data_IF_715665352347
#
_entry.id   IF_715665352347
#
_cell.length_a   1.000
_cell.length_b   1.000
_cell.length_c   1.000
_cell.angle_alpha   90.00
_cell.angle_beta   90.00
_cell.angle_gamma   90.00
#
_symmetry.space_group_name_H-M   'P 1'
#
loop_
_entity.id
_entity.type
_entity.pdbx_description
1 polymer ?
#
# COMPACT_ATOMS: atom_id res chain seq x y z
N UNK A 1 1.11 -17.04 -18.44
CA UNK A 1 1.28 -18.81 -17.23
C UNK A 1 -0.66 -19.09 -17.21
N UNK A 2 -1.47 -17.86 -16.43
CA UNK A 2 -2.64 -18.18 -16.30
C UNK A 2 -3.68 -18.97 -17.14
N UNK A 3 -3.96 -18.53 -18.82
CA UNK A 3 -4.35 -19.20 -19.41
C UNK A 3 -3.94 -20.73 -19.99
N UNK A 4 -2.52 -20.92 -19.64
CA UNK A 4 -2.42 -22.63 -19.67
C UNK A 4 -2.30 -23.43 -18.70
N UNK A 5 -2.68 -22.91 -17.50
CA UNK A 5 -3.32 -23.44 -15.85
C UNK A 5 -4.56 -23.70 -15.96
N UNK A 6 -5.33 -22.76 -16.70
CA UNK A 6 -6.23 -22.70 -16.83
C UNK A 6 -7.16 -23.96 -17.94
N UNK A 7 -6.00 -24.79 -18.44
CA UNK A 7 -6.69 -25.37 -19.38
C UNK A 7 -6.57 -27.14 -18.30
N UNK A 8 -5.72 -26.87 -16.97
CA UNK A 8 -5.95 -28.53 -16.22
C UNK A 8 -6.40 -28.34 -14.80
N UNK A 9 -6.88 -26.77 -14.79
CA UNK A 9 -7.95 -26.70 -13.72
C UNK A 9 -8.71 -25.13 -13.25
N UNK A 10 -10.08 -25.14 -12.64
CA UNK A 10 -10.60 -24.45 -12.37
C UNK A 10 -10.32 -23.50 -11.01
N UNK A 11 -9.60 -24.11 -10.29
CA UNK A 11 -9.17 -23.78 -9.28
C UNK A 11 -8.08 -22.98 -9.10
N UNK A 12 -7.72 -21.67 -10.21
CA UNK A 12 -7.31 -20.46 -10.18
C UNK A 12 -7.86 -19.58 -10.84
N UNK A 13 -7.35 -18.02 -10.40
CA UNK A 13 -8.02 -16.71 -10.28
C UNK A 13 -6.64 -15.94 -11.40
N UNK A 14 -7.06 -15.11 -12.16
CA UNK A 14 -6.40 -14.17 -12.74
C UNK A 14 -6.70 -14.35 -14.08
N UNK A 15 -5.93 -13.54 -15.21
CA UNK A 15 -5.94 -13.56 -16.90
C UNK A 15 -5.92 -12.22 -17.47
N UNK A 16 -5.86 -12.42 -18.45
CA UNK A 16 -5.73 -10.77 -19.25
C UNK A 16 -6.93 -9.17 -18.72
N UNK A 17 -8.00 -10.00 -17.97
CA UNK A 17 -9.19 -9.44 -17.72
C UNK A 17 -8.95 -9.21 -16.04
N UNK A 18 -7.41 -9.27 -15.99
CA UNK A 18 -7.11 -8.79 -13.89
C UNK A 18 -6.95 -7.76 -13.70
N UNK A 19 -7.75 -7.34 -12.63
CA UNK A 19 -8.00 -6.04 -12.27
C UNK A 19 -7.28 -6.12 -10.88
N UNK A 20 -6.62 -6.86 -10.74
CA UNK A 20 -5.54 -7.06 -9.62
C UNK A 20 -5.06 -5.90 -9.01
N UNK A 21 -3.88 -5.21 -9.96
CA UNK A 21 -3.42 -4.05 -10.03
C UNK A 21 -3.83 -2.94 -9.32
N UNK A 22 -5.04 -2.21 -10.54
CA UNK A 22 -5.51 -1.22 -9.75
C UNK A 22 -6.53 -1.00 -8.80
N UNK A 23 -7.29 -2.48 -8.19
CA UNK A 23 -7.53 -2.43 -7.31
C UNK A 23 -6.66 -2.41 -5.97
N UNK A 24 -5.60 -3.18 -5.86
CA UNK A 24 -4.42 -2.92 -5.10
C UNK A 24 -3.98 -1.33 -5.10
N UNK A 25 -4.04 -0.81 -6.01
CA UNK A 25 -3.48 0.71 -5.93
C UNK A 25 -4.51 1.39 -5.45
N UNK A 26 -5.64 1.38 -5.53
CA UNK A 26 -7.01 1.62 -4.59
C UNK A 26 -7.07 1.60 -3.21
N UNK A 27 -6.54 0.00 -2.70
CA UNK A 27 -6.39 0.05 -1.51
C UNK A 27 -5.12 0.67 -1.17
N UNK A 28 -4.10 0.88 -1.89
CA UNK A 28 -3.24 1.34 -0.44
C UNK A 28 -3.60 3.18 -1.12
N UNK A 29 -4.18 3.77 -1.75
CA UNK A 29 -4.55 4.80 -1.93
C UNK A 29 -5.53 5.03 -0.67
N UNK A 30 -6.42 4.09 -0.27
CA UNK A 30 -7.37 3.96 0.76
C UNK A 30 -6.70 4.28 2.32
N UNK A 31 -5.42 3.20 1.97
CA UNK A 31 -4.48 3.22 3.37
C UNK A 31 -3.96 4.66 3.52
N UNK A 32 -3.66 4.97 2.49
CA UNK A 32 -2.79 6.63 2.95
C UNK A 32 -4.31 7.52 3.53
N UNK A 33 -5.14 7.60 2.29
CA UNK A 33 -5.95 8.18 3.19
C UNK A 33 -6.27 8.29 4.55
N UNK A 34 -6.33 6.71 5.17
CA UNK A 34 -6.35 6.94 6.60
C UNK A 34 -5.51 7.29 7.39
N UNK A 35 -4.15 6.72 7.24
CA UNK A 35 -3.03 7.26 7.53
C UNK A 35 -2.84 9.13 7.81
N UNK A 36 -3.19 9.39 6.51
CA UNK A 36 -3.44 11.18 6.54
C UNK A 36 -4.61 11.84 7.31
N UNK A 37 -5.45 11.37 7.62
CA UNK A 37 -6.66 11.54 8.61
C UNK A 37 -6.08 11.33 9.81
N UNK A 38 -5.16 10.03 10.42
CA UNK A 38 -4.60 9.90 11.73
C UNK A 38 -3.40 11.29 12.04
N UNK A 39 -2.59 11.03 10.96
CA UNK A 39 -1.18 11.68 11.29
C UNK A 39 -1.65 13.13 11.38
N UNK A 40 -2.06 13.92 10.23
CA UNK A 40 -2.38 15.25 9.80
C UNK A 40 -3.35 15.72 10.40
N UNK A 41 -4.92 15.36 10.69
CA UNK A 41 -6.36 15.20 10.56
C UNK A 41 -6.70 16.41 9.08
N UNK A 42 -6.37 15.60 8.16
CA UNK A 42 -6.54 15.97 6.56
C UNK A 42 -7.68 14.74 6.10
N UNK A 43 -8.34 14.92 5.31
CA UNK A 43 -9.49 14.09 4.93
C UNK A 43 -9.22 13.83 3.12
N UNK A 44 -7.82 14.43 2.43
CA UNK A 44 -8.03 14.38 1.47
C UNK A 44 -5.63 14.73 1.59
N UNK A 45 -5.45 14.48 0.35
CA UNK A 45 -3.80 14.13 -0.12
C UNK A 45 -3.09 15.38 -0.82
N UNK A 46 -4.31 16.53 -1.01
CA UNK A 46 -3.72 17.74 -2.03
C UNK A 46 -2.48 18.26 -1.01
N UNK A 47 -1.78 18.24 -1.79
CA UNK A 47 0.00 19.25 -1.79
C UNK A 47 0.90 18.56 -0.52
N UNK A 48 0.71 17.31 -0.31
CA UNK A 48 1.42 16.25 0.24
C UNK A 48 2.19 15.73 -0.84
N UNK A 49 3.41 15.80 0.12
CA UNK A 49 4.67 15.45 -1.09
C UNK A 49 5.00 14.07 -0.62
N UNK A 50 4.85 13.06 -1.71
CA UNK A 50 4.67 11.49 -1.82
C UNK A 50 5.77 10.70 -2.59
N UNK A 51 6.65 10.24 -1.84
CA UNK A 51 7.71 9.29 -2.78
C UNK A 51 7.47 7.44 -2.94
N UNK A 52 7.47 7.66 -3.75
CA UNK A 52 7.33 6.04 -4.40
C UNK A 52 8.73 5.05 -4.81
N UNK A 53 8.75 4.50 -4.47
CA UNK A 53 10.13 3.28 -4.23
C UNK A 53 9.12 2.44 -5.65
N UNK A 54 9.34 2.75 -6.79
CA UNK A 54 8.90 1.73 -7.87
C UNK A 54 7.78 1.98 -8.45
N UNK A 55 8.19 1.95 -9.92
CA UNK A 55 7.36 2.53 -11.30
C UNK A 55 6.70 0.99 -11.99
N UNK A 56 6.28 0.08 -11.18
CA UNK A 56 5.57 -1.24 -11.61
C UNK A 56 3.74 -0.76 -11.99
N UNK A 57 3.29 -1.90 -12.08
CA UNK A 57 2.05 -1.94 -12.50
C UNK A 57 0.74 -1.30 -11.44
N UNK A 58 1.03 -1.58 -10.11
CA UNK A 58 -0.08 -1.02 -8.97
C UNK A 58 0.65 0.42 -9.07
N UNK A 59 1.88 0.46 -8.84
CA UNK A 59 2.19 2.21 -8.89
C UNK A 59 2.04 3.18 -9.78
N UNK A 60 1.86 2.44 -10.98
CA UNK A 60 0.98 3.16 -12.27
C UNK A 60 -0.29 3.49 -11.48
N UNK A 61 -1.09 2.91 -11.52
CA UNK A 61 -2.15 2.93 -10.87
C UNK A 61 -2.13 4.04 -9.49
N UNK A 62 -1.83 4.17 -8.70
CA UNK A 62 -1.25 4.88 -7.34
C UNK A 62 -0.69 6.42 -7.81
N UNK A 63 -0.09 6.35 -8.87
CA UNK A 63 0.42 7.76 -9.38
C UNK A 63 -0.96 8.49 -9.99
N UNK A 64 -1.86 8.21 -10.78
CA UNK A 64 -3.23 8.38 -11.18
C UNK A 64 -4.04 8.87 -9.81
N UNK A 65 -4.41 7.75 -9.12
CA UNK A 65 -4.96 8.46 -8.14
C UNK A 65 -4.55 9.53 -6.88
N UNK A 66 -3.09 9.67 -6.67
CA UNK A 66 -2.40 10.67 -5.89
C UNK A 66 -2.24 12.01 -7.05
N UNK A 67 -1.99 11.92 -7.86
CA UNK A 67 -2.45 12.99 -9.57
C UNK A 67 -3.59 13.81 -9.23
N UNK A 68 -4.43 13.03 -9.43
CA UNK A 68 -6.26 13.52 -9.05
C UNK A 68 -6.50 13.81 -7.82
N UNK A 69 -5.88 13.68 -6.79
CA UNK A 69 -6.17 14.09 -5.49
C UNK A 69 -4.72 15.31 -5.20
N UNK A 70 -4.31 15.79 -6.13
CA UNK A 70 -3.15 17.37 -5.93
C UNK A 70 -2.41 16.69 -4.95
N UNK A 71 -1.40 15.63 -5.06
CA UNK A 71 -0.37 14.69 -4.35
C UNK A 71 1.03 15.53 -5.07
N UNK A 72 2.09 16.02 -4.61
CA UNK A 72 3.15 15.94 -5.26
C UNK A 72 3.94 14.81 -5.36
N UNK A 73 4.61 14.48 -6.51
CA UNK A 73 4.77 12.87 -6.40
C UNK A 73 6.87 12.68 -6.50
N UNK A 74 6.99 11.96 -5.95
CA UNK A 74 9.23 11.82 -6.53
C UNK A 74 8.36 10.03 -6.66
N UNK A 75 9.17 9.72 -7.68
CA UNK A 75 9.53 8.63 -7.90
C UNK A 75 10.67 7.98 -8.24
N UNK A 76 10.97 6.41 -8.31
CA UNK A 76 12.09 5.75 -8.21
C UNK A 76 12.24 4.55 -9.20
N UNK A 77 12.80 4.07 -10.37
CA UNK A 77 12.75 2.86 -10.51
C UNK A 77 13.90 2.26 -11.09
N UNK A 78 14.53 1.05 -11.33
CA UNK A 78 15.81 0.79 -12.07
C UNK A 78 15.20 0.58 -13.41
N UNK A 79 13.96 0.66 -13.53
CA UNK A 79 13.70 0.95 -15.64
C UNK A 79 13.52 2.16 -15.92
N UNK A 80 14.51 2.51 -16.69
CA UNK A 80 14.69 3.56 -17.16
C UNK A 80 13.35 4.21 -18.26
N UNK A 81 12.51 3.06 -18.69
CA UNK A 81 11.36 2.91 -19.66
C UNK A 81 10.39 3.37 -18.71
N UNK A 82 10.21 2.66 -17.50
CA UNK A 82 9.22 2.88 -16.69
C UNK A 82 9.16 4.10 -16.17
N UNK A 83 10.31 4.98 -15.83
CA UNK A 83 9.79 6.08 -15.64
C UNK A 83 9.49 7.15 -16.53
N UNK A 84 10.37 6.92 -18.01
CA UNK A 84 9.93 7.29 -19.01
C UNK A 84 8.31 7.79 -19.56
N UNK A 85 7.73 6.44 -19.39
CA UNK A 85 6.42 6.64 -19.49
C UNK A 85 5.69 7.08 -17.90
N UNK A 86 6.21 7.47 -16.86
CA UNK A 86 5.77 7.86 -15.80
C UNK A 86 5.39 9.31 -16.02
N UNK A 87 6.59 10.04 -16.63
CA UNK A 87 6.85 11.15 -16.66
C UNK A 87 6.00 11.77 -17.96
N UNK A 88 5.42 11.28 -19.05
CA UNK A 88 4.91 11.52 -20.07
C UNK A 88 3.71 11.28 -19.71
N UNK A 89 3.14 10.73 -18.52
CA UNK A 89 1.79 10.86 -18.65
C UNK A 89 1.16 11.54 -16.86
N UNK A 90 2.45 11.29 -16.00
CA UNK A 90 1.96 12.44 -14.79
C UNK A 90 2.81 13.29 -14.43
N UNK A 91 2.87 14.13 -14.09
CA UNK A 91 3.35 15.15 -13.20
C UNK A 91 4.68 14.56 -11.87
N UNK A 92 5.50 14.08 -12.36
CA UNK A 92 5.88 13.28 -10.80
C UNK A 92 7.93 13.74 -11.29
N UNK A 93 8.70 14.07 -9.93
CA UNK A 93 9.73 14.07 -10.17
C UNK A 93 10.74 12.85 -9.89
N UNK A 94 11.52 12.50 -10.94
CA UNK A 94 12.25 11.63 -11.14
C UNK A 94 13.55 11.59 -9.53
N UNK A 95 13.89 10.61 -9.05
CA UNK A 95 14.65 10.34 -8.16
C UNK A 95 15.39 9.49 -8.22
N UNK A 96 16.68 9.53 -8.08
CA UNK A 96 17.89 8.28 -7.74
C UNK A 96 17.35 7.27 -7.02
N UNK A 97 17.58 5.69 -7.34
CA UNK A 97 16.55 4.36 -6.74
C UNK A 97 17.46 4.60 -5.37
N UNK A 98 18.70 5.28 -5.39
CA UNK A 98 19.56 4.83 -3.95
C UNK A 98 18.88 5.75 -2.37
N UNK A 99 18.59 7.12 -3.26
CA UNK A 99 18.16 8.02 -2.45
C UNK A 99 16.27 8.15 -2.02
N UNK A 100 15.49 7.61 -3.03
CA UNK A 100 14.14 7.61 -2.78
C UNK A 100 13.69 7.61 -1.42
N UNK A 101 13.97 6.50 -0.89
CA UNK A 101 13.47 6.19 0.86
C UNK A 101 14.02 7.22 1.57
N UNK A 102 15.26 7.97 1.54
CA UNK A 102 15.40 8.88 2.19
C UNK A 102 15.13 10.54 2.06
N UNK A 103 14.15 10.70 1.10
CA UNK A 103 13.74 11.96 0.68
C UNK A 103 12.74 12.34 1.45
N UNK A 104 12.52 13.92 1.71
CA UNK A 104 12.01 14.56 3.21
C UNK A 104 10.78 14.55 2.34
N UNK A 105 9.71 14.18 2.91
CA UNK A 105 8.43 13.88 2.13
C UNK A 105 7.77 13.56 3.40
N UNK A 106 5.83 13.43 2.75
CA UNK A 106 4.73 13.42 3.86
C UNK A 106 4.43 11.84 3.74
N UNK A 107 4.76 11.16 2.80
CA UNK A 107 4.80 9.74 2.45
C UNK A 107 5.66 9.22 1.65
N UNK A 108 5.82 7.65 2.61
CA UNK A 108 6.89 6.73 1.14
C UNK A 108 5.99 5.76 1.43
N UNK A 109 6.35 4.99 -0.13
CA UNK A 109 5.20 4.36 -0.42
C UNK A 109 6.26 3.39 -1.01
N UNK A 110 6.79 2.35 -0.53
CA UNK A 110 7.47 1.03 -1.36
C UNK A 110 6.53 0.35 -1.59
N UNK A 111 6.73 0.35 -3.28
CA UNK A 111 6.11 -0.38 -4.26
C UNK A 111 7.04 -1.23 -5.05
N UNK A 112 8.51 -1.74 -4.47
CA UNK A 112 9.00 -2.57 -5.63
C UNK A 112 9.77 -4.01 -4.93
N UNK A 113 10.28 -3.62 -3.65
CA UNK A 113 10.83 -4.82 -2.95
C UNK A 113 10.23 -4.77 -1.26
N UNK A 114 10.45 -6.05 -0.81
CA UNK A 114 10.59 -6.03 0.74
C UNK A 114 11.97 -6.35 1.35
N UNK A 115 11.98 -6.00 2.73
CA UNK A 115 13.15 -5.93 3.17
C UNK A 115 13.48 -4.59 3.58
N UNK A 116 12.76 -3.34 2.81
CA UNK A 116 13.48 -1.94 2.71
C UNK A 116 13.29 -1.51 4.24
N UNK A 117 12.22 -1.44 5.08
CA UNK A 117 12.31 -1.05 6.32
C UNK A 117 13.07 -1.81 7.06
N UNK A 118 14.05 -1.66 7.18
CA UNK A 118 15.31 -2.21 8.81
C UNK A 118 15.91 -1.11 9.35
N UNK A 119 17.24 -2.31 10.31
CA UNK A 119 17.69 -1.26 11.51
C UNK A 119 18.18 0.12 10.59
N UNK A 120 18.65 -0.46 9.55
CA UNK A 120 19.88 0.74 8.46
C UNK A 120 19.15 1.56 8.16
N UNK A 121 17.87 1.59 7.41
CA UNK A 121 17.05 2.52 6.75
C UNK A 121 16.30 3.19 7.20
N UNK A 122 15.45 2.59 8.33
CA UNK A 122 14.79 3.50 9.52
C UNK A 122 15.46 4.49 10.06
N UNK A 123 16.49 4.55 10.66
CA UNK A 123 16.95 6.26 11.39
C UNK A 123 17.20 7.22 10.22
N UNK A 124 17.71 6.56 8.80
CA UNK A 124 17.70 7.42 7.99
C UNK A 124 16.39 8.26 7.55
N UNK A 125 14.99 7.89 7.94
CA UNK A 125 14.30 8.29 6.90
C UNK A 125 13.30 9.25 7.24
N UNK A 126 12.90 10.14 6.53
CA UNK A 126 12.83 11.18 6.84
C UNK A 126 10.74 11.59 6.83
N UNK A 127 10.53 10.77 6.11
CA UNK A 127 9.07 10.79 5.72
C UNK A 127 8.40 10.80 7.33
N UNK A 128 6.69 10.76 7.31
CA UNK A 128 6.03 10.45 8.56
C UNK A 128 4.57 9.45 8.29
N UNK A 129 4.30 9.38 7.04
CA UNK A 129 3.71 7.77 6.82
C UNK A 129 4.27 7.04 6.02
N UNK A 130 4.00 5.86 6.17
CA UNK A 130 5.05 4.55 5.03
C UNK A 130 3.41 3.81 4.86
N UNK A 131 3.48 4.04 3.34
CA UNK A 131 1.75 2.99 3.19
C UNK A 131 2.46 2.82 2.05
N UNK A 132 2.79 1.67 1.36
CA UNK A 132 2.94 1.16 -0.32
C UNK A 132 2.44 -0.40 -0.52
N UNK A 133 2.72 -0.96 -1.60
CA UNK A 133 2.10 -2.01 -1.78
C UNK A 133 3.22 -2.87 -1.85
N UNK A 134 4.87 -2.72 -1.81
CA UNK A 134 5.05 -3.89 -1.59
C UNK A 134 4.86 -5.21 -0.82
N UNK A 135 5.09 -6.42 -0.79
CA UNK A 135 5.10 -6.99 0.10
C UNK A 135 6.72 -7.36 1.33
N UNK A 136 6.16 -8.20 2.29
CA UNK A 136 6.82 -7.86 3.76
C UNK A 136 7.76 -6.68 3.48
N UNK A 137 7.56 -5.66 3.59
CA UNK A 137 8.27 -3.88 3.42
C UNK A 137 9.11 -3.92 4.97
N UNK A 138 8.86 -4.73 5.81
CA UNK A 138 9.58 -4.57 7.14
C UNK A 138 10.55 -5.79 7.15
N UNK A 139 12.10 -5.70 7.33
CA UNK A 139 12.80 -6.54 7.07
C UNK A 139 12.65 -7.98 8.38
N UNK A 140 12.20 -7.41 9.46
CA UNK A 140 11.47 -8.35 10.75
C UNK A 140 10.45 -7.25 11.58
N UNK A 141 10.07 -8.56 12.59
CA UNK A 141 8.45 -7.78 12.83
C UNK A 141 9.04 -6.69 14.08
N UNK A 142 10.47 -6.67 14.62
CA UNK A 142 11.14 -5.71 15.35
C UNK A 142 11.29 -4.53 14.89
N UNK A 143 11.34 -4.25 13.82
CA UNK A 143 10.84 -2.83 12.62
C UNK A 143 9.92 -2.25 12.72
N UNK A 144 8.13 -3.18 13.21
CA UNK A 144 7.39 -2.37 13.38
C UNK A 144 7.61 -1.41 14.85
N UNK A 145 8.06 -1.93 15.55
CA UNK A 145 8.78 -1.33 16.98
C UNK A 145 9.58 -0.24 16.59
N UNK A 146 10.58 -0.50 15.47
CA UNK A 146 11.25 0.99 15.34
C UNK A 146 10.55 1.96 14.79
N UNK A 147 9.56 1.95 14.15
CA UNK A 147 9.13 2.63 13.41
C UNK A 147 8.17 3.79 14.47
N UNK A 148 7.50 2.73 15.08
CA UNK A 148 6.64 3.91 16.06
C UNK A 148 7.37 4.25 16.83
N UNK A 149 8.49 3.84 17.56
CA UNK A 149 9.81 4.40 18.44
C UNK A 149 9.97 6.07 17.89
N UNK A 150 10.43 5.74 16.74
CA UNK A 150 10.89 6.63 15.95
C UNK A 150 9.47 7.44 15.70
N UNK A 151 8.16 7.48 15.78
CA UNK A 151 7.18 8.08 15.39
C UNK A 151 6.67 8.13 13.94
N UNK A 152 7.13 7.26 13.31
CA UNK A 152 6.54 6.84 11.80
C UNK A 152 5.30 6.13 12.07
N UNK A 153 4.14 6.68 11.01
CA UNK A 153 3.51 5.71 10.99
C UNK A 153 3.22 4.54 9.79
N UNK A 154 3.58 3.72 10.38
CA UNK A 154 3.30 2.86 9.08
C UNK A 154 2.14 1.80 8.78
N UNK A 155 1.54 1.71 7.57
CA UNK A 155 0.27 0.87 7.71
C UNK A 155 0.93 -0.39 6.84
N UNK A 156 0.51 -1.10 7.85
CA UNK A 156 0.94 -3.05 7.57
C UNK A 156 0.55 -3.24 5.51
N UNK A 157 0.90 -3.74 4.97
CA UNK A 157 1.56 -3.95 3.69
C UNK A 157 0.16 -4.55 3.25
N UNK A 158 -0.01 -6.18 3.97
CA UNK A 158 -0.56 -7.17 3.51
C UNK A 158 -1.91 -7.02 4.10
N UNK A 159 -2.21 -5.53 4.64
CA UNK A 159 -3.69 -4.72 4.77
C UNK A 159 -3.92 -3.94 3.52
N UNK A 160 -3.27 -2.85 3.26
CA UNK A 160 -3.37 -2.27 2.22
C UNK A 160 -3.41 -2.65 0.73
N UNK A 161 -2.21 -3.82 0.58
CA UNK A 161 -1.91 -4.69 -0.91
C UNK A 161 -2.88 -5.42 -1.08
N UNK A 162 -4.32 -5.87 0.04
CA UNK A 162 -5.52 -6.37 0.08
C UNK A 162 -6.41 -6.31 -0.87
N UNK A 163 -6.20 -5.41 -2.31
CA UNK A 163 -7.08 -4.95 -2.79
C UNK A 163 -7.26 -6.06 -3.81
N UNK A 164 -5.84 -6.94 -4.26
CA UNK A 164 -5.87 -7.57 -5.16
C UNK A 164 -6.82 -8.62 -4.80
N UNK A 165 -6.75 -9.42 -3.57
CA UNK A 165 -7.28 -10.62 -3.35
C UNK A 165 -8.68 -10.19 -3.23
N UNK A 166 -8.94 -9.41 -2.35
CA UNK A 166 -10.64 -8.79 -2.59
C UNK A 166 -10.85 -8.78 -3.86
N UNK A 167 -10.28 -8.28 -5.07
CA UNK A 167 -10.88 -8.35 -6.26
C UNK A 167 -10.78 -9.96 -6.73
N UNK A 168 -9.73 -10.76 -7.11
CA UNK A 168 -9.61 -11.98 -7.07
C UNK A 168 -11.26 -12.76 -6.80
N UNK A 169 -10.89 -12.67 -5.14
CA UNK A 169 -12.07 -13.28 -4.41
C UNK A 169 -13.65 -13.11 -4.47
N UNK A 170 -13.95 -11.72 -5.70
CA UNK A 170 -14.62 -11.14 -5.39
C UNK A 170 -15.08 -11.60 -7.21
N UNK A 171 -14.34 -11.89 -7.93
CA UNK A 171 -14.59 -12.27 -9.46
C UNK A 171 -14.94 -13.56 -9.15
N UNK A 172 -14.38 -14.44 -8.45
CA UNK A 172 -14.40 -16.09 -8.07
C UNK A 172 -15.94 -16.07 -7.66
N UNK A 173 -16.45 -14.94 -6.84
CA UNK A 173 -18.10 -15.54 -5.49
C UNK A 173 -18.86 -14.31 -7.07
N UNK A 174 -18.80 -14.42 -8.60
CA UNK A 174 -19.43 -13.45 -9.18
C UNK A 174 -20.10 -11.96 -8.17
N UNK A 175 -18.96 -11.88 -8.06
CA UNK A 175 -19.48 -9.89 -7.11
C UNK A 175 -19.30 -9.35 -8.85
N UNK A 176 -20.08 -8.01 -8.81
CA UNK A 176 -19.90 -6.98 -9.86
C UNK A 176 -18.94 -6.25 -9.19
N UNK A 177 -18.34 -5.87 -10.55
CA UNK A 177 -17.41 -4.54 -9.71
C UNK A 177 -17.35 -3.37 -9.18
N UNK A 178 -18.49 -2.86 -9.66
CA UNK A 178 -18.95 -2.20 -8.09
C UNK A 178 -19.10 -2.34 -6.52
N UNK A 179 -19.42 -3.91 -6.56
CA UNK A 179 -19.38 -4.36 -5.15
C UNK A 179 -18.01 -4.88 -4.38
N UNK A 180 -16.71 -5.18 -5.44
CA UNK A 180 -15.62 -5.32 -5.41
C UNK A 180 -14.84 -3.73 -4.66
N UNK A 181 -15.36 -2.60 -5.95
CA UNK A 181 -14.29 -1.40 -5.47
C UNK A 181 -15.13 -1.35 -4.13
N UNK A 182 -16.44 -1.48 -3.87
CA UNK A 182 -16.93 -1.26 -2.61
C UNK A 182 -16.20 -1.91 -1.45
N UNK A 183 -15.75 -2.78 -1.63
CA UNK A 183 -15.48 -3.95 -0.40
C UNK A 183 -13.60 -3.34 -0.38
N UNK A 184 -12.95 -2.82 -1.58
CA UNK A 184 -11.73 -2.49 -1.55
C UNK A 184 -11.32 -0.87 -0.82
N UNK A 185 -12.28 -0.24 -1.09
CA UNK A 185 -12.60 1.36 -0.67
C UNK A 185 -12.79 0.85 1.10
N UNK A 186 -13.24 -0.03 1.58
CA UNK A 186 -12.97 -0.59 2.82
C UNK A 186 -11.97 -0.81 3.99
N UNK A 187 -11.10 -0.76 2.94
CA UNK A 187 -9.47 -0.85 3.37
C UNK A 187 -9.05 0.67 4.50
N UNK A 188 -9.66 1.49 3.86
CA UNK A 188 -9.79 2.75 4.78
C UNK A 188 -10.25 2.77 6.27
N UNK A 189 -11.68 2.13 6.21
CA UNK A 189 -11.35 1.86 7.46
C UNK A 189 -10.98 0.59 8.76
N UNK A 190 -10.90 -0.46 7.78
CA UNK A 190 -9.76 -1.34 8.14
C UNK A 190 -8.57 -0.85 8.47
N UNK A 191 -8.04 0.10 8.09
CA UNK A 191 -7.00 1.02 8.16
C UNK A 191 -7.00 1.69 9.73
N UNK A 192 -8.35 2.66 9.81
CA UNK A 192 -8.28 3.85 11.00
C UNK A 192 -8.75 2.35 11.94
N UNK A 193 -9.13 1.47 12.23
CA UNK A 193 -9.19 0.22 13.26
C UNK A 193 -7.99 -0.05 13.56
N UNK A 194 -7.05 -0.52 12.66
CA UNK A 194 -5.50 -0.63 12.98
C UNK A 194 -5.01 0.75 13.61
N UNK A 195 -5.05 1.96 13.38
CA UNK A 195 -4.16 2.31 13.57
C UNK A 195 -4.70 2.93 14.87
N UNK A 196 -6.33 2.95 15.41
CA UNK A 196 -6.90 3.36 17.15
C UNK A 196 -6.70 2.35 17.74
N UNK A 197 -6.67 0.97 17.51
CA UNK A 197 -5.83 0.01 18.05
C UNK A 197 -4.31 -0.23 18.38
N UNK A 198 -3.81 0.08 17.38
CA UNK A 198 -2.16 0.36 18.07
C UNK A 198 -2.10 1.71 18.97
N UNK A 199 -2.50 2.87 18.90
CA UNK A 199 -2.41 3.71 19.55
C UNK A 199 -3.04 3.43 20.66
N UNK A 200 -4.30 2.99 20.99
CA UNK A 200 -5.13 2.46 22.27
C UNK A 200 -3.77 1.44 23.37
N UNK A 201 -3.48 0.73 22.22
CA UNK A 201 -2.31 -0.75 23.35
C UNK A 201 -1.10 -0.22 23.37
N UNK A 202 -0.37 0.69 22.48
CA UNK A 202 0.95 1.32 22.46
C UNK A 202 2.13 0.40 21.62
N UNK A 203 0.90 -0.66 21.04
CA UNK A 203 1.65 -1.29 20.05
C UNK A 203 2.17 -0.67 18.38
N UNK A 204 2.89 -1.57 17.83
CA UNK A 204 3.00 -1.59 16.40
C UNK A 204 2.01 -1.69 15.73
N UNK A 205 2.04 -0.88 14.54
CA UNK A 205 0.54 -1.66 13.64
C UNK A 205 0.81 -2.73 12.97
N UNK A 206 2.25 -3.24 12.85
CA UNK A 206 1.53 -4.84 12.08
C UNK A 206 1.13 -5.61 13.32
N UNK A 207 1.54 -5.19 14.27
CA UNK A 207 1.02 -6.42 15.53
C UNK A 207 -0.43 -6.04 16.15
N UNK A 208 -0.73 -4.62 15.61
CA UNK A 208 -2.22 -4.29 16.07
C UNK A 208 -2.99 -4.85 15.09
N UNK A 209 -2.82 -4.89 13.73
CA UNK A 209 -3.34 -5.39 12.73
C UNK A 209 -3.32 -7.52 12.80
N UNK A 210 -2.68 -7.73 13.59
CA UNK A 210 -2.33 -9.61 14.12
C UNK A 210 -3.49 -9.73 14.43
N UNK A 211 -3.44 -8.95 15.84
CA UNK A 211 -4.64 -8.81 17.00
C UNK A 211 -5.82 -9.07 16.48
N UNK A 212 -6.07 -7.79 15.64
CA UNK A 212 -7.68 -7.57 15.25
C UNK A 212 -8.25 -9.08 13.80
N UNK A 213 -7.18 -9.08 13.28
CA UNK A 213 -7.48 -10.60 12.36
C UNK A 213 -7.44 -11.85 13.45
N UNK A 214 -6.93 -11.84 14.39
CA UNK A 214 -7.29 -12.99 15.13
C UNK A 214 -8.95 -12.90 15.77
N UNK A 215 -9.13 -11.71 16.29
CA UNK A 215 -10.11 -11.43 16.82
C UNK A 215 -11.74 -11.78 15.87
N UNK A 216 -10.79 -11.53 14.73
CA UNK A 216 -12.10 -11.65 13.72
C UNK A 216 -12.27 -13.07 13.50
N UNK A 217 -10.99 -13.86 13.16
CA UNK A 217 -11.04 -15.42 13.18
C UNK A 217 -11.72 -15.94 14.35
N UNK A 218 -11.87 -15.61 15.70
CA UNK A 218 -12.21 -15.79 16.37
C UNK A 218 -13.58 -15.94 16.72
N UNK A 219 -14.02 -15.11 16.07
CA UNK A 219 -15.65 -14.29 16.08
C UNK A 219 -15.77 -15.22 14.62
N UNK A 220 -15.67 -15.38 13.66
CA UNK A 220 -16.57 -15.92 12.71
C UNK A 220 -17.21 -16.91 12.95
N UNK A 221 -18.33 -17.17 12.72
CA UNK A 221 -19.52 -18.21 12.71
C UNK A 221 -18.55 -19.35 11.94
N UNK A 222 -19.04 -20.80 12.31
CA UNK A 222 -18.56 -21.64 12.30
C UNK A 222 -19.02 -22.10 11.10
#
# INVERSE_FOLDING_TARGET
DIPVIKRTTRHIVGGPDDTSSPMTALGVYHGMRAAVEARFGKDDLDGLDVAIQGAGNVAWHLMSHLTEAGARIKVADVNPDALARARDVYDVEVVDPDEILFQQVDILAPCALGGVLNEKTIPRLQTKIICGCANNQLATSEDDTRLREKGLLYIPDYVVNAGGVIASTGIVAGATDDAIRTRVESIQDRCRQIIEKAMAEETGTEAAADSLAEEILRNAPA
#
